data_IF_817016122551
#
_entry.id   IF_817016122551
#
_cell.length_a   1.000
_cell.length_b   1.000
_cell.length_c   1.000
_cell.angle_alpha   90.00
_cell.angle_beta   90.00
_cell.angle_gamma   90.00
#
_symmetry.space_group_name_H-M   'P 1'
#
loop_
_entity.id
_entity.type
_entity.pdbx_description
1 polymer ?
#
# COMPACT_ATOMS: atom_id res chain seq x y z
N UNK A 1 31.38 74.67 -38.33
CA UNK A 1 31.37 73.03 -38.24
C UNK A 1 32.68 72.76 -38.38
N UNK A 2 33.31 71.75 -37.46
CA UNK A 2 32.25 71.20 -36.16
C UNK A 2 33.53 70.13 -35.63
N UNK A 3 33.91 70.02 -34.46
CA UNK A 3 34.05 68.80 -34.07
C UNK A 3 35.55 68.93 -34.11
N UNK A 4 36.41 68.63 -32.93
CA UNK A 4 36.22 67.62 -31.65
C UNK A 4 36.99 68.44 -30.26
N UNK A 5 36.37 68.65 -29.52
CA UNK A 5 36.97 67.83 -27.88
C UNK A 5 36.69 66.80 -27.74
N UNK A 6 37.89 66.28 -27.11
CA UNK A 6 37.93 65.72 -26.38
C UNK A 6 39.44 65.21 -25.17
N UNK A 7 39.40 64.94 -24.08
CA UNK A 7 40.67 64.88 -23.35
C UNK A 7 40.92 65.40 -22.58
N UNK A 8 39.89 65.65 -21.17
CA UNK A 8 40.29 65.89 -19.71
C UNK A 8 39.53 65.17 -19.50
N UNK A 9 40.00 64.01 -17.74
CA UNK A 9 39.11 63.26 -17.17
C UNK A 9 38.47 63.58 -16.46
N UNK A 10 36.99 63.28 -16.55
CA UNK A 10 36.08 63.79 -15.28
C UNK A 10 36.54 63.05 -13.92
N UNK A 11 36.82 63.71 -12.78
CA UNK A 11 36.72 63.31 -11.57
C UNK A 11 35.33 62.83 -11.33
N UNK A 12 35.71 60.87 -11.01
CA UNK A 12 34.28 60.43 -10.56
C UNK A 12 33.38 61.63 -9.00
N UNK A 13 32.48 62.04 -9.28
CA UNK A 13 32.22 62.61 -7.88
C UNK A 13 31.39 61.24 -7.30
N UNK A 14 31.66 61.06 -5.77
CA UNK A 14 31.42 60.14 -5.20
C UNK A 14 30.00 59.69 -4.94
N UNK A 15 29.47 58.53 -5.05
CA UNK A 15 27.81 58.94 -4.51
C UNK A 15 27.66 59.27 -3.08
N UNK A 16 26.87 59.79 -2.93
CA UNK A 16 26.28 60.46 -1.45
C UNK A 16 25.72 59.33 -0.85
N UNK A 17 25.56 59.46 0.23
CA UNK A 17 25.30 58.24 1.38
C UNK A 17 23.70 58.14 1.24
N UNK A 18 23.40 57.16 1.05
CA UNK A 18 21.77 56.80 0.89
C UNK A 18 21.43 56.58 2.37
N UNK A 19 20.37 57.79 2.42
CA UNK A 19 19.27 57.69 3.78
C UNK A 19 19.16 56.23 4.58
N UNK A 20 19.70 56.09 6.00
CA UNK A 20 19.54 55.10 6.31
C UNK A 20 17.81 54.47 6.49
N UNK A 21 17.32 52.80 5.93
CA UNK A 21 16.27 52.75 6.20
C UNK A 21 16.04 53.02 7.67
N UNK A 22 14.58 53.38 7.58
CA UNK A 22 13.52 53.83 8.61
C UNK A 22 13.63 53.06 9.20
N UNK A 23 13.48 52.53 10.91
CA UNK A 23 13.19 51.53 11.62
C UNK A 23 11.53 51.27 11.15
N UNK A 24 11.29 49.94 10.66
CA UNK A 24 10.36 49.73 10.74
C UNK A 24 9.17 49.97 12.04
N UNK A 25 7.84 49.86 11.64
CA UNK A 25 6.96 50.25 13.11
C UNK A 25 7.30 48.58 13.76
N UNK A 26 7.49 49.01 14.95
CA UNK A 26 7.86 48.16 16.12
C UNK A 26 5.96 46.92 16.01
N UNK A 27 6.27 45.86 15.95
CA UNK A 27 5.34 45.20 16.19
C UNK A 27 3.75 45.87 17.12
N UNK A 28 2.88 45.98 16.62
CA UNK A 28 2.10 45.92 17.50
C UNK A 28 1.77 44.86 18.38
N UNK A 29 1.61 45.08 19.86
CA UNK A 29 1.31 44.27 20.84
C UNK A 29 0.02 43.69 20.36
N UNK A 30 -0.28 42.27 20.71
CA UNK A 30 -1.58 41.15 20.51
C UNK A 30 -2.86 41.57 20.65
N UNK A 31 -3.52 42.10 20.50
CA UNK A 31 -4.67 42.75 20.81
C UNK A 31 -5.33 41.37 21.87
N UNK A 32 -5.70 41.97 22.87
CA UNK A 32 -6.18 41.22 24.50
C UNK A 32 -7.24 40.19 23.75
N UNK A 33 -8.21 40.28 22.58
CA UNK A 33 -8.75 39.27 21.99
C UNK A 33 -7.64 38.23 20.70
N UNK A 34 -6.89 38.67 20.64
CA UNK A 34 -6.19 37.99 19.66
C UNK A 34 -5.23 36.56 20.44
N UNK A 35 -4.97 36.93 21.82
CA UNK A 35 -3.98 36.29 22.91
C UNK A 35 -5.35 35.82 23.47
N UNK A 36 -6.62 35.77 23.31
CA UNK A 36 -7.45 35.20 24.24
C UNK A 36 -8.04 34.10 22.97
N UNK A 37 -7.80 34.74 21.78
CA UNK A 37 -8.43 33.61 20.91
C UNK A 37 -7.10 32.26 20.55
N UNK A 38 -6.14 32.69 20.63
CA UNK A 38 -4.96 31.65 20.84
C UNK A 38 -4.79 30.72 22.10
N UNK A 39 -4.86 30.98 23.05
CA UNK A 39 -5.43 30.42 24.14
C UNK A 39 -6.64 29.65 24.23
N UNK A 40 -7.65 30.04 23.70
CA UNK A 40 -9.07 28.82 22.78
C UNK A 40 -8.41 27.97 22.01
N UNK A 41 -7.69 28.37 21.22
CA UNK A 41 -7.01 26.91 19.82
C UNK A 41 -6.39 26.43 20.91
N UNK A 42 -5.19 26.43 21.52
CA UNK A 42 -4.14 25.52 22.09
C UNK A 42 -5.18 25.05 23.12
N UNK A 43 -5.78 25.40 24.16
CA UNK A 43 -6.80 24.51 24.64
C UNK A 43 -7.47 23.25 24.27
N UNK A 44 -7.91 23.58 22.87
CA UNK A 44 -8.93 23.11 21.84
C UNK A 44 -7.85 21.75 21.50
N UNK A 45 -6.65 21.82 20.98
CA UNK A 45 -5.63 21.45 20.43
C UNK A 45 -5.16 20.14 21.64
N UNK A 46 -5.30 20.62 22.80
CA UNK A 46 -5.06 20.09 24.26
C UNK A 46 -5.45 18.83 24.18
N UNK A 47 -6.93 19.08 24.37
CA UNK A 47 -8.17 18.75 24.45
C UNK A 47 -8.14 17.22 23.46
N UNK A 48 -8.23 17.73 22.40
CA UNK A 48 -7.73 16.71 21.08
C UNK A 48 -6.41 15.68 21.25
N UNK A 49 -5.41 16.35 21.95
CA UNK A 49 -3.90 15.81 22.04
C UNK A 49 -4.78 14.55 23.36
N UNK A 50 -5.36 15.53 24.47
CA UNK A 50 -5.76 14.20 25.67
C UNK A 50 -6.54 13.26 25.30
N UNK A 51 -7.82 13.50 24.74
CA UNK A 51 -8.66 12.42 24.04
C UNK A 51 -8.63 12.07 22.91
N UNK A 52 -7.48 11.71 22.03
CA UNK A 52 -7.26 10.70 21.03
C UNK A 52 -7.74 9.64 21.42
N UNK A 53 -7.97 8.69 20.31
CA UNK A 53 -8.16 7.21 20.79
C UNK A 53 -6.45 6.58 20.86
N UNK A 54 -6.72 5.94 22.28
CA UNK A 54 -5.43 5.17 22.10
C UNK A 54 -4.75 4.02 20.95
N UNK A 55 -5.28 3.56 20.30
CA UNK A 55 -4.66 2.81 19.22
C UNK A 55 -4.24 3.94 18.30
N UNK A 56 -4.76 4.61 17.80
CA UNK A 56 -4.66 6.01 16.78
C UNK A 56 -2.87 6.64 17.43
N UNK A 57 -2.91 7.11 18.84
CA UNK A 57 -1.61 7.22 19.46
C UNK A 57 -0.38 6.80 19.88
N UNK A 58 -0.81 5.30 19.71
CA UNK A 58 0.04 4.01 20.00
C UNK A 58 0.75 4.06 18.55
N UNK A 59 -0.04 4.10 17.35
CA UNK A 59 0.48 3.52 15.57
C UNK A 59 0.73 5.05 15.69
N UNK A 60 0.74 6.06 15.32
CA UNK A 60 0.93 7.27 15.02
C UNK A 60 2.28 7.75 15.30
N UNK A 61 2.55 7.63 16.48
CA UNK A 61 3.27 8.73 17.50
C UNK A 61 4.79 7.95 16.97
N UNK A 62 4.80 6.96 16.53
CA UNK A 62 5.88 5.81 16.04
C UNK A 62 6.77 6.60 14.92
N UNK A 63 5.38 6.68 13.73
CA UNK A 63 5.49 7.56 12.54
C UNK A 63 5.95 8.79 12.77
N UNK A 64 5.50 9.50 13.78
CA UNK A 64 6.16 10.86 13.71
C UNK A 64 7.54 10.99 14.10
N UNK A 65 7.57 10.47 15.02
CA UNK A 65 9.20 10.08 15.35
C UNK A 65 10.36 9.69 14.64
N UNK A 66 9.88 8.63 13.77
CA UNK A 66 10.54 8.27 12.85
C UNK A 66 10.57 9.43 11.45
N UNK A 67 10.26 10.30 11.22
CA UNK A 67 9.39 11.53 10.35
C UNK A 67 10.60 12.75 10.88
N UNK A 68 10.18 12.59 12.33
CA UNK A 68 11.17 13.93 12.68
C UNK A 68 12.67 13.40 13.18
N UNK A 69 13.28 12.20 13.38
CA UNK A 69 14.40 11.76 13.10
C UNK A 69 15.18 11.63 11.49
N UNK A 70 14.66 11.23 10.70
CA UNK A 70 14.74 11.63 9.25
C UNK A 70 14.97 13.03 9.10
N UNK A 71 13.54 13.90 9.12
CA UNK A 71 14.04 15.32 8.85
C UNK A 71 15.62 15.96 9.61
N UNK A 72 15.65 15.41 10.68
CA UNK A 72 16.72 15.71 11.19
C UNK A 72 18.32 15.38 10.65
N UNK A 73 18.26 13.71 10.13
CA UNK A 73 19.18 13.70 9.42
C UNK A 73 19.53 14.08 8.08
N UNK A 74 18.22 14.33 7.10
CA UNK A 74 18.46 15.44 5.78
C UNK A 74 18.62 16.81 5.93
N UNK A 75 18.78 17.17 7.07
CA UNK A 75 18.99 18.53 8.05
C UNK A 75 18.76 19.33 6.95
N UNK A 76 17.20 19.92 6.85
CA UNK A 76 16.65 20.75 5.95
C UNK A 76 16.98 22.37 6.78
N UNK A 77 17.47 23.25 5.59
CA UNK A 77 18.13 24.70 6.11
C UNK A 77 17.28 25.53 6.29
N UNK A 78 16.80 26.36 7.04
CA UNK A 78 16.21 27.85 6.71
C UNK A 78 16.39 28.47 5.90
N UNK A 79 15.34 29.05 4.97
CA UNK A 79 15.05 29.38 3.77
C UNK A 79 15.13 29.14 2.58
N UNK A 80 15.41 27.70 2.43
CA UNK A 80 15.44 26.89 1.58
C UNK A 80 13.43 27.00 0.79
N UNK A 81 13.74 26.39 -0.74
CA UNK A 81 12.49 26.01 -0.91
C UNK A 81 11.48 25.03 -0.44
N UNK A 82 11.94 24.05 0.73
CA UNK A 82 11.38 23.30 1.62
C UNK A 82 11.28 24.04 3.32
N UNK A 83 9.83 23.85 3.79
CA UNK A 83 9.85 24.05 5.14
C UNK A 83 11.05 23.82 5.46
N UNK A 84 11.01 24.98 6.94
CA UNK A 84 12.69 23.95 7.89
C UNK A 84 12.31 22.61 8.30
N UNK A 85 13.67 22.41 9.17
CA UNK A 85 13.57 21.06 10.87
C UNK A 85 12.30 20.59 10.39
N UNK A 86 11.40 19.70 11.16
CA UNK A 86 10.68 19.02 10.97
C UNK A 86 9.13 19.61 10.64
N UNK A 87 8.92 20.25 10.04
CA UNK A 87 7.83 20.86 9.40
C UNK A 87 7.20 19.98 8.33
N UNK A 88 6.56 19.84 8.16
CA UNK A 88 5.69 18.95 7.16
C UNK A 88 5.29 19.35 6.05
N UNK A 89 6.05 19.22 5.05
CA UNK A 89 5.53 19.58 3.53
C UNK A 89 5.47 18.53 2.48
N UNK A 90 4.66 18.36 1.81
CA UNK A 90 4.60 17.53 0.05
C UNK A 90 5.94 16.91 -0.21
N UNK A 91 7.03 17.92 -0.10
CA UNK A 91 8.19 17.06 -1.39
C UNK A 91 8.90 16.59 -0.31
N UNK A 92 8.92 16.81 1.28
CA UNK A 92 10.10 16.16 2.39
C UNK A 92 8.69 14.91 2.40
N UNK A 93 7.33 14.76 2.23
CA UNK A 93 6.42 13.32 2.68
C UNK A 93 6.53 12.59 1.37
N UNK A 94 6.69 12.91 0.16
CA UNK A 94 6.84 12.17 -0.83
C UNK A 94 8.53 11.40 -0.92
N UNK A 95 9.63 12.15 -0.70
CA UNK A 95 10.96 12.10 -0.13
C UNK A 95 10.80 10.81 0.69
N UNK A 96 10.30 11.13 1.74
CA UNK A 96 10.26 10.25 2.73
C UNK A 96 9.78 8.95 2.78
N UNK A 97 8.38 9.19 1.91
CA UNK A 97 7.89 7.79 1.60
C UNK A 97 8.65 6.75 0.43
N UNK A 98 9.15 7.59 -0.61
CA UNK A 98 9.47 6.82 -1.24
C UNK A 98 11.10 5.99 -1.28
N UNK A 99 11.75 7.04 -0.23
CA UNK A 99 13.56 6.63 -0.07
C UNK A 99 13.35 5.76 1.43
N UNK A 100 12.54 6.13 2.53
CA UNK A 100 13.23 5.40 3.20
C UNK A 100 11.66 4.03 3.90
N UNK A 101 10.42 4.51 3.15
CA UNK A 101 8.85 3.82 4.27
C UNK A 101 8.75 2.98 2.61
N UNK A 102 8.84 2.59 1.86
CA UNK A 102 8.39 1.97 0.22
C UNK A 102 9.35 1.31 0.15
N UNK A 103 10.56 1.54 0.07
CA UNK A 103 12.12 0.62 -0.05
C UNK A 103 12.20 -0.43 1.03
N UNK A 104 12.04 0.00 2.22
CA UNK A 104 12.40 -1.20 3.29
C UNK A 104 11.58 -2.42 2.93
N UNK A 105 12.55 -3.15 3.89
CA UNK A 105 11.15 -4.45 4.70
C UNK A 105 10.39 -3.73 5.50
N UNK A 106 9.53 -4.70 5.90
CA UNK A 106 8.83 -4.83 7.29
C UNK A 106 9.62 -5.08 8.38
N UNK A 107 10.06 -4.30 9.19
CA UNK A 107 10.55 -4.05 10.69
C UNK A 107 10.38 -5.75 11.35
N UNK A 108 8.66 -5.87 11.55
CA UNK A 108 8.09 -7.05 12.44
C UNK A 108 6.76 -7.63 11.64
N UNK A 109 6.44 -8.46 12.70
CA UNK A 109 5.27 -9.05 11.76
C UNK A 109 5.56 -10.55 11.37
N UNK A 110 4.38 -11.67 11.06
CA UNK A 110 4.28 -13.02 10.71
C UNK A 110 4.96 -13.38 9.24
N UNK A 111 4.94 -11.78 8.26
CA UNK A 111 5.46 -12.18 7.34
C UNK A 111 7.06 -12.32 7.10
N UNK A 112 7.56 -11.63 8.26
CA UNK A 112 9.15 -11.64 7.89
C UNK A 112 9.43 -13.04 8.58
N UNK A 113 9.01 -13.39 10.19
CA UNK A 113 9.22 -14.39 10.91
C UNK A 113 8.99 -15.67 9.77
N UNK A 114 8.07 -15.70 8.87
CA UNK A 114 7.87 -16.75 7.88
C UNK A 114 9.08 -16.50 7.07
N UNK A 115 9.55 -15.47 6.55
CA UNK A 115 10.42 -15.81 5.48
C UNK A 115 12.08 -15.82 6.04
N UNK A 116 12.02 -15.52 7.24
CA UNK A 116 13.10 -16.21 8.50
C UNK A 116 13.50 -17.60 8.11
N UNK A 117 12.13 -18.02 8.04
CA UNK A 117 12.15 -19.25 8.59
C UNK A 117 12.26 -20.16 7.29
N UNK A 118 11.84 -19.35 6.74
CA UNK A 118 11.98 -20.40 4.96
C UNK A 118 13.36 -20.32 5.13
N UNK A 119 14.35 -19.32 4.98
CA UNK A 119 15.56 -19.04 4.80
C UNK A 119 16.48 -19.81 5.58
N UNK A 120 16.21 -20.00 6.70
CA UNK A 120 16.91 -21.30 7.71
C UNK A 120 16.80 -22.79 7.35
N UNK A 121 15.12 -23.02 6.98
CA UNK A 121 14.91 -24.38 6.37
C UNK A 121 15.56 -24.48 4.73
N UNK A 122 16.06 -23.69 4.12
CA UNK A 122 16.49 -24.00 2.58
C UNK A 122 18.03 -24.20 3.00
N UNK A 123 18.67 -23.10 4.14
CA UNK A 123 20.11 -23.81 4.43
C UNK A 123 20.43 -24.62 5.41
N UNK A 124 19.47 -25.26 5.53
CA UNK A 124 19.44 -26.30 6.25
C UNK A 124 19.50 -27.44 5.54
N UNK A 125 20.41 -28.73 4.97
CA UNK A 125 20.10 -29.36 3.84
C UNK A 125 20.04 -30.71 4.49
N UNK A 126 18.82 -31.51 5.51
CA UNK A 126 18.60 -32.26 5.98
C UNK A 126 17.22 -32.78 6.09
N UNK A 127 16.44 -33.50 6.01
CA UNK A 127 14.70 -33.65 5.70
C UNK A 127 14.29 -33.76 7.53
N UNK A 128 13.18 -33.53 7.31
CA UNK A 128 12.23 -33.81 8.09
C UNK A 128 11.73 -35.16 8.58
N UNK A 129 12.15 -35.38 9.79
CA UNK A 129 11.89 -36.85 10.38
C UNK A 129 10.06 -36.55 10.85
N UNK A 130 8.80 -36.94 10.69
CA UNK A 130 7.56 -37.02 10.71
C UNK A 130 7.28 -36.59 12.06
N UNK A 131 5.79 -36.51 11.87
CA UNK A 131 5.26 -35.22 12.94
C UNK A 131 5.15 -35.72 14.51
N UNK A 132 5.03 -36.02 15.63
CA UNK A 132 5.21 -36.45 16.82
C UNK A 132 3.90 -35.80 17.88
N UNK A 133 2.73 -36.12 17.23
CA UNK A 133 1.80 -36.03 18.27
C UNK A 133 1.50 -35.00 19.15
N UNK A 134 0.16 -33.96 19.67
CA UNK A 134 0.06 -33.36 20.58
C UNK A 134 0.82 -33.51 22.08
N UNK A 135 1.30 -33.15 22.91
CA UNK A 135 0.63 -32.87 24.23
C UNK A 135 0.47 -31.59 24.65
N UNK A 136 -0.26 -31.25 25.45
CA UNK A 136 -0.74 -30.00 26.20
C UNK A 136 0.53 -30.06 27.28
N UNK A 137 0.66 -28.39 27.16
CA UNK A 137 0.87 -27.70 28.79
C UNK A 137 2.39 -27.55 28.94
N UNK A 138 2.95 -26.74 29.17
CA UNK A 138 3.09 -25.95 29.74
C UNK A 138 3.86 -24.42 29.47
N UNK A 139 3.55 -23.07 29.63
CA UNK A 139 3.84 -21.80 29.26
C UNK A 139 5.68 -21.87 29.64
N UNK A 140 6.31 -21.90 29.75
CA UNK A 140 7.41 -21.18 29.60
C UNK A 140 7.94 -20.06 28.96
N UNK A 141 8.05 -18.84 29.17
CA UNK A 141 8.71 -17.04 28.75
C UNK A 141 9.74 -17.97 27.87
N UNK A 142 9.71 -17.68 26.66
CA UNK A 142 10.74 -17.15 25.55
C UNK A 142 10.99 -15.68 26.19
N UNK A 143 11.60 -15.54 26.49
CA UNK A 143 12.74 -14.31 26.87
C UNK A 143 13.10 -13.95 25.97
N UNK A 144 12.87 -13.23 24.76
CA UNK A 144 13.41 -12.74 23.60
C UNK A 144 14.54 -11.97 23.71
N UNK A 145 16.18 -12.66 23.53
CA UNK A 145 17.02 -11.95 23.68
C UNK A 145 17.35 -11.19 22.22
N UNK A 146 17.11 -9.70 22.36
CA UNK A 146 17.74 -8.66 21.34
C UNK A 146 19.07 -8.99 20.86
N UNK A 147 19.12 -9.75 19.77
CA UNK A 147 20.44 -9.83 19.06
C UNK A 147 20.29 -8.73 18.33
N UNK A 148 21.54 -7.95 18.05
CA UNK A 148 21.52 -7.49 17.31
C UNK A 148 21.47 -7.67 15.34
N UNK A 149 21.23 -7.35 14.56
CA UNK A 149 21.66 -7.16 13.52
C UNK A 149 22.06 -8.62 12.79
N UNK A 150 21.45 -8.88 12.18
CA UNK A 150 21.92 -10.19 11.06
C UNK A 150 21.55 -9.40 9.70
N UNK A 151 22.27 -8.07 9.16
CA UNK A 151 22.11 -8.30 7.82
C UNK A 151 21.72 -8.79 6.74
N UNK A 152 20.72 -9.47 6.60
CA UNK A 152 20.49 -10.06 5.65
C UNK A 152 18.82 -9.50 4.84
N UNK A 153 19.23 -8.42 4.07
CA UNK A 153 18.06 -7.25 3.37
C UNK A 153 17.25 -8.54 3.60
N UNK A 154 16.03 -8.26 3.92
CA UNK A 154 14.54 -9.12 3.65
C UNK A 154 14.18 -8.76 1.88
N UNK A 155 13.76 -9.42 1.04
CA UNK A 155 12.98 -9.30 -0.34
C UNK A 155 11.37 -8.43 0.13
N UNK A 156 11.32 -8.77 1.46
CA UNK A 156 9.43 -8.05 1.27
C UNK A 156 9.64 -6.48 1.13
N UNK A 157 8.64 -6.25 0.90
CA UNK A 157 8.04 -5.11 0.70
C UNK A 157 6.87 -4.53 1.69
N UNK A 158 6.89 -3.40 2.00
CA UNK A 158 5.78 -2.51 3.26
C UNK A 158 4.55 -2.77 2.61
N UNK A 159 3.77 -3.33 3.25
CA UNK A 159 2.09 -3.30 2.77
C UNK A 159 1.84 -2.05 2.62
N UNK A 160 0.96 -1.59 1.78
CA UNK A 160 0.36 -0.15 1.18
C UNK A 160 -0.85 0.46 2.13
N UNK A 161 -1.46 -0.19 3.34
CA UNK A 161 -1.97 -0.19 4.38
C UNK A 161 -0.85 0.65 5.59
N UNK A 162 0.59 -0.12 5.84
CA UNK A 162 1.22 0.88 6.24
C UNK A 162 1.63 1.47 5.71
N UNK A 163 2.04 1.92 4.56
CA UNK A 163 2.51 3.50 4.19
C UNK A 163 1.30 4.25 3.55
N UNK A 164 -0.14 3.80 4.13
CA UNK A 164 -1.13 4.73 3.97
C UNK A 164 -1.48 5.41 5.37
N UNK A 165 -0.65 4.34 6.33
CA UNK A 165 -0.77 4.55 7.91
C UNK A 165 0.70 5.89 7.80
N UNK A 166 1.23 5.52 7.63
CA UNK A 166 2.76 6.84 7.46
C UNK A 166 2.18 8.47 7.02
N UNK A 167 1.25 7.96 5.58
CA UNK A 167 0.86 9.16 5.23
C UNK A 167 -0.29 10.06 6.02
N UNK A 168 -0.82 8.69 6.90
CA UNK A 168 -1.92 9.69 7.84
C UNK A 168 -1.21 10.09 9.03
N UNK A 169 -0.59 9.93 9.43
CA UNK A 169 0.40 9.73 10.48
C UNK A 169 1.35 11.52 10.37
N UNK A 170 1.86 11.63 9.55
CA UNK A 170 2.43 12.93 8.62
C UNK A 170 1.39 13.64 8.35
N UNK A 171 0.28 13.59 7.74
CA UNK A 171 -0.54 14.68 7.69
C UNK A 171 -1.63 15.00 8.92
N UNK A 172 -1.88 14.02 9.76
CA UNK A 172 -2.50 14.78 11.24
C UNK A 172 -1.22 15.76 11.70
N UNK A 173 0.35 15.84 12.15
CA UNK A 173 0.75 16.31 12.23
C UNK A 173 1.40 17.74 11.66
N UNK A 174 0.93 17.36 10.04
CA UNK A 174 0.37 18.94 9.65
C UNK A 174 -0.31 19.45 9.82
N UNK A 175 -1.23 18.72 10.22
CA UNK A 175 -2.70 19.61 10.34
C UNK A 175 -2.41 20.04 12.14
N UNK A 176 -1.58 19.50 13.29
CA UNK A 176 -1.43 20.41 14.49
C UNK A 176 -0.07 21.19 13.91
N UNK A 177 0.58 21.25 13.04
CA UNK A 177 1.40 22.34 12.79
C UNK A 177 1.20 23.56 12.41
N UNK A 178 0.28 23.67 11.45
CA UNK A 178 -0.93 24.20 10.81
C UNK A 178 -1.83 25.59 11.46
N UNK A 179 -2.56 23.71 12.64
CA UNK A 179 -3.14 25.03 13.89
C UNK A 179 -2.20 25.72 14.68
N UNK A 180 -1.12 25.23 14.91
CA UNK A 180 -0.67 26.54 15.82
C UNK A 180 0.22 27.57 15.20
N UNK A 181 -0.30 28.09 13.90
CA UNK A 181 0.36 28.75 13.02
C UNK A 181 2.05 28.79 12.38
N UNK A 182 2.42 27.37 12.46
CA UNK A 182 4.07 27.36 12.52
C UNK A 182 4.08 27.80 11.57
N UNK A 183 2.90 27.11 10.48
CA UNK A 183 3.57 27.52 9.19
C UNK A 183 2.36 27.72 8.46
N UNK A 184 2.58 28.31 6.79
CA UNK A 184 1.22 28.50 5.75
C UNK A 184 0.80 27.52 4.70
N UNK A 185 1.92 26.16 4.84
CA UNK A 185 2.05 25.27 3.94
C UNK A 185 0.80 25.00 3.23
N UNK A 186 0.30 24.18 2.17
CA UNK A 186 -0.61 23.53 1.75
C UNK A 186 -0.61 22.29 2.30
N UNK A 187 -1.58 21.91 2.47
CA UNK A 187 -2.11 20.35 2.65
C UNK A 187 -1.15 19.13 2.08
N UNK A 188 -0.38 18.28 2.44
CA UNK A 188 0.73 17.34 1.48
C UNK A 188 -0.03 15.92 0.91
N UNK A 189 -1.07 16.52 0.37
CA UNK A 189 -1.94 15.61 -0.63
C UNK A 189 -2.32 16.21 -1.84
N UNK A 190 -1.43 16.36 -2.54
CA UNK A 190 -1.63 17.04 -3.73
C UNK A 190 -1.57 15.31 -5.01
N UNK A 191 -1.40 15.78 -6.41
CA UNK A 191 -1.33 15.25 -7.06
C UNK A 191 -0.14 14.03 -7.28
N UNK A 192 1.08 14.97 -6.84
CA UNK A 192 1.86 13.57 -6.95
C UNK A 192 2.04 12.48 -5.62
N UNK A 193 1.94 13.00 -4.54
CA UNK A 193 1.35 11.93 -3.45
C UNK A 193 0.46 10.92 -3.63
N UNK A 194 -0.61 11.17 -4.14
CA UNK A 194 -1.90 10.44 -4.79
C UNK A 194 -1.16 9.50 -5.94
N UNK A 195 -0.50 9.78 -6.94
CA UNK A 195 -0.15 9.00 -7.69
C UNK A 195 1.30 8.20 -7.09
N UNK A 196 1.85 8.09 -6.14
CA UNK A 196 2.54 7.76 -5.38
C UNK A 196 1.91 6.63 -4.80
N UNK A 197 0.84 7.29 -4.03
CA UNK A 197 -0.07 5.70 -3.63
C UNK A 197 -0.23 5.10 -4.52
N UNK A 198 -1.60 5.61 -5.42
CA UNK A 198 -1.55 4.74 -6.18
C UNK A 198 -0.51 3.19 -7.20
N UNK A 199 0.46 4.04 -7.50
CA UNK A 199 1.93 2.97 -8.12
C UNK A 199 2.03 2.24 -6.87
N UNK A 200 1.90 2.48 -5.45
CA UNK A 200 2.25 1.65 -4.14
C UNK A 200 1.58 0.43 -4.11
N UNK A 201 0.40 0.66 -4.44
CA UNK A 201 -0.92 -0.39 -4.42
C UNK A 201 -1.09 -0.86 -5.56
N UNK A 202 -0.57 -0.27 -6.76
CA UNK A 202 -0.64 -1.47 -8.49
C UNK A 202 0.10 -1.98 -8.41
N UNK A 203 1.60 -2.09 -7.66
CA UNK A 203 2.83 -2.76 -7.46
C UNK A 203 2.26 -4.26 -6.57
N UNK A 204 1.59 -3.92 -5.11
CA UNK A 204 1.10 -5.36 -3.89
C UNK A 204 0.26 -5.63 -4.78
N UNK A 205 -0.76 -5.04 -5.69
CA UNK A 205 -1.64 -5.91 -6.56
C UNK A 205 -0.72 -6.81 -7.07
N UNK A 206 -0.14 -6.18 -8.73
CA UNK A 206 0.39 -7.37 -9.05
C UNK A 206 1.88 -8.09 -8.86
N UNK A 207 2.44 -8.16 -7.67
CA UNK A 207 3.18 -8.97 -6.74
C UNK A 207 1.98 -9.74 -5.88
N UNK A 208 0.90 -9.54 -5.67
CA UNK A 208 -0.34 -10.50 -5.16
C UNK A 208 -0.40 -11.51 -6.36
N UNK A 209 -0.89 -10.93 -7.21
CA UNK A 209 -1.19 -11.86 -8.54
C UNK A 209 -0.20 -12.89 -8.91
N UNK A 210 0.82 -12.40 -9.48
CA UNK A 210 2.14 -13.05 -9.64
C UNK A 210 2.27 -14.34 -7.97
N UNK A 211 1.91 -14.14 -7.17
CA UNK A 211 2.41 -15.08 -5.87
C UNK A 211 1.15 -15.85 -5.69
N UNK A 212 -0.26 -15.58 -6.44
CA UNK A 212 -1.58 -16.76 -6.69
C UNK A 212 -1.10 -17.78 -7.31
N UNK A 213 -0.77 -18.59 -5.99
CA UNK A 213 -1.07 -20.25 -6.42
C UNK A 213 -2.25 -20.53 -6.30
N UNK A 214 -3.11 -20.97 -7.62
CA UNK A 214 -4.48 -21.51 -7.43
C UNK A 214 -4.09 -22.51 -6.25
N UNK A 215 -5.11 -22.53 -5.33
CA UNK A 215 -4.98 -23.79 -4.83
C UNK A 215 -6.22 -24.95 -4.92
N UNK A 216 -6.94 -24.49 -6.13
CA UNK A 216 -7.90 -25.33 -6.64
C UNK A 216 -6.91 -26.41 -8.20
N UNK A 217 -6.23 -25.67 -8.47
CA UNK A 217 -5.10 -26.70 -9.28
C UNK A 217 -4.49 -27.53 -8.67
N UNK A 218 -4.96 -28.89 -9.40
CA UNK A 218 -4.74 -30.31 -9.07
C UNK A 218 -6.01 -30.90 -7.87
N UNK A 219 -6.99 -30.51 -8.06
CA UNK A 219 -7.54 -30.74 -6.30
C UNK A 219 -9.14 -30.65 -7.19
N UNK A 220 -10.03 -32.22 -6.67
CA UNK A 220 -11.43 -31.96 -6.91
C UNK A 220 -12.39 -30.54 -7.46
N UNK A 221 -12.02 -29.49 -7.54
CA UNK A 221 -12.30 -28.59 -7.95
C UNK A 221 -11.01 -28.02 -9.00
N UNK A 222 -10.15 -28.39 -9.55
CA UNK A 222 -10.04 -28.04 -10.52
C UNK A 222 -10.50 -28.52 -11.50
N UNK A 223 -11.17 -28.05 -12.47
CA UNK A 223 -12.58 -28.41 -13.86
C UNK A 223 -11.62 -29.04 -14.49
N UNK A 224 -12.51 -29.88 -15.17
CA UNK A 224 -12.14 -30.89 -16.31
C UNK A 224 -11.19 -29.82 -17.44
N UNK A 225 -10.46 -30.43 -17.92
CA UNK A 225 -9.49 -29.89 -19.17
C UNK A 225 -10.57 -30.05 -20.18
N UNK A 226 -10.62 -29.47 -21.30
CA UNK A 226 -11.15 -29.62 -22.69
C UNK A 226 -11.05 -30.91 -23.38
N UNK A 227 -9.69 -31.35 -23.32
CA UNK A 227 -9.04 -32.59 -23.59
C UNK A 227 -9.56 -34.00 -22.51
N UNK A 228 -10.14 -33.57 -21.48
CA UNK A 228 -10.83 -34.76 -20.64
C UNK A 228 -11.85 -35.35 -20.43
N UNK A 229 -12.28 -34.41 -20.92
CA UNK A 229 -13.91 -34.23 -21.43
C UNK A 229 -14.37 -35.61 -22.15
N UNK A 230 -14.05 -36.03 -23.27
CA UNK A 230 -14.49 -37.30 -24.27
C UNK A 230 -13.82 -38.27 -23.69
N UNK A 231 -12.65 -38.72 -22.50
CA UNK A 231 -12.21 -39.58 -21.73
C UNK A 231 -13.28 -39.87 -20.81
N UNK A 232 -13.89 -38.93 -20.37
CA UNK A 232 -14.86 -38.86 -19.25
C UNK A 232 -16.36 -39.70 -20.34
N UNK A 233 -16.28 -39.45 -21.28
CA UNK A 233 -17.59 -39.69 -21.64
C UNK A 233 -17.63 -40.86 -22.25
N UNK A 234 -16.31 -41.23 -22.65
CA UNK A 234 -16.02 -42.61 -23.25
C UNK A 234 -16.36 -43.31 -22.29
N UNK A 235 -15.80 -43.23 -20.72
CA UNK A 235 -15.83 -44.26 -19.71
C UNK A 235 -17.44 -44.18 -18.69
N UNK A 236 -17.76 -43.18 -19.24
CA UNK A 236 -19.20 -43.22 -19.09
C UNK A 236 -20.24 -44.43 -20.04
N UNK A 237 -20.19 -43.86 -21.07
CA UNK A 237 -20.73 -44.43 -22.10
C UNK A 237 -20.40 -45.98 -21.65
N UNK A 238 -19.17 -46.38 -21.80
CA UNK A 238 -18.78 -47.71 -21.64
C UNK A 238 -19.03 -48.75 -20.39
N UNK A 239 -19.66 -48.02 -19.01
CA UNK A 239 -20.49 -48.16 -18.15
C UNK A 239 -21.62 -48.56 -18.14
N UNK A 240 -22.21 -47.95 -19.06
CA UNK A 240 -24.08 -48.26 -19.52
C UNK A 240 -23.98 -49.22 -20.47
N UNK A 241 -23.23 -50.21 -20.98
CA UNK A 241 -23.27 -51.15 -22.15
C UNK A 241 -23.75 -52.14 -20.90
N UNK A 242 -23.42 -52.41 -19.57
CA UNK A 242 -23.53 -53.92 -19.06
C UNK A 242 -24.01 -53.80 -17.83
N UNK A 243 -25.24 -52.57 -17.81
CA UNK A 243 -25.41 -52.45 -16.17
C UNK A 243 -27.23 -52.21 -16.34
N UNK A 244 -28.31 -52.67 -14.99
CA UNK A 244 -29.39 -52.14 -15.16
C UNK A 244 -29.34 -50.53 -14.27
N UNK A 245 -28.04 -49.58 -14.14
CA UNK A 245 -28.04 -48.04 -14.56
C UNK A 245 -27.71 -47.20 -15.48
N UNK A 246 -28.27 -47.58 -17.24
CA UNK A 246 -27.97 -46.63 -17.85
C UNK A 246 -28.47 -45.37 -17.41
N UNK A 247 -29.80 -45.28 -17.31
CA UNK A 247 -30.65 -44.16 -16.99
C UNK A 247 -29.21 -43.21 -16.38
N UNK A 248 -29.64 -43.89 -14.90
CA UNK A 248 -28.61 -43.10 -13.84
C UNK A 248 -27.64 -42.36 -14.17
N UNK A 249 -26.62 -42.92 -15.02
CA UNK A 249 -25.37 -42.28 -15.68
C UNK A 249 -25.68 -41.80 -17.50
N UNK A 250 -26.48 -42.31 -17.91
CA UNK A 250 -27.35 -41.19 -19.14
C UNK A 250 -27.15 -39.56 -18.44
N UNK A 251 -28.21 -39.48 -17.28
CA UNK A 251 -28.67 -37.96 -16.27
C UNK A 251 -27.42 -37.76 -16.01
N UNK A 252 -26.42 -38.11 -15.19
CA UNK A 252 -24.77 -37.79 -14.60
C UNK A 252 -24.23 -37.38 -15.97
N UNK A 253 -24.26 -38.14 -16.88
CA UNK A 253 -23.35 -37.83 -17.94
C UNK A 253 -23.96 -36.45 -18.78
N UNK A 254 -25.19 -35.68 -19.19
CA UNK A 254 -25.96 -35.02 -19.33
C UNK A 254 -26.39 -33.47 -18.71
N UNK A 255 -25.86 -33.83 -17.31
CA UNK A 255 -25.92 -32.80 -16.86
C UNK A 255 -24.52 -32.59 -15.93
N UNK A 256 -23.50 -33.25 -16.05
CA UNK A 256 -21.97 -32.86 -16.54
C UNK A 256 -21.84 -31.73 -18.16
N UNK A 257 -22.10 -32.41 -18.85
CA UNK A 257 -21.76 -31.73 -20.16
C UNK A 257 -22.63 -30.24 -20.33
N UNK A 258 -24.19 -30.80 -19.40
CA UNK A 258 -24.50 -28.56 -19.63
C UNK A 258 -23.50 -28.20 -18.40
N UNK A 259 -23.05 -28.76 -17.18
CA UNK A 259 -22.47 -28.05 -16.77
C UNK A 259 -21.30 -27.08 -17.33
N UNK A 260 -20.69 -28.43 -18.08
CA UNK A 260 -19.24 -27.80 -19.05
C UNK A 260 -19.71 -26.76 -19.90
N UNK A 261 -20.41 -27.52 -20.92
CA UNK A 261 -20.97 -26.67 -22.29
C UNK A 261 -21.34 -25.19 -22.22
N UNK A 262 -22.33 -25.65 -21.39
CA UNK A 262 -23.28 -24.03 -21.08
C UNK A 262 -22.55 -23.25 -19.49
N UNK A 263 -21.65 -23.97 -18.80
CA UNK A 263 -20.75 -22.92 -17.46
C UNK A 263 -22.47 -22.86 -16.74
N UNK A 264 -23.23 -24.00 -16.80
CA UNK A 264 -24.37 -23.46 -15.58
C UNK A 264 -23.89 -24.06 -14.22
N UNK A 265 -24.18 -23.34 -12.99
CA UNK A 265 -24.22 -23.90 -12.09
C UNK A 265 -25.22 -24.77 -11.74
N UNK A 266 -25.03 -25.88 -10.92
CA UNK A 266 -26.53 -26.54 -10.40
C UNK A 266 -27.22 -26.37 -10.14
N UNK A 267 -27.76 -25.17 -9.35
CA UNK A 267 -28.42 -24.31 -9.03
C UNK A 267 -29.56 -23.89 -10.45
N UNK A 268 -28.75 -23.73 -10.92
CA UNK A 268 -29.45 -23.26 -12.54
C UNK A 268 -29.70 -24.64 -13.04
N UNK A 269 -29.28 -25.51 -13.61
CA UNK A 269 -29.52 -27.10 -14.31
C UNK A 269 -30.15 -28.07 -13.53
N UNK A 270 -30.53 -28.06 -11.98
CA UNK A 270 -31.59 -28.90 -11.91
C UNK A 270 -33.32 -28.45 -12.30
N UNK A 271 -33.46 -27.14 -11.96
CA UNK A 271 -34.54 -26.83 -12.20
C UNK A 271 -35.35 -26.94 -13.63
N UNK A 272 -34.36 -26.86 -15.00
CA UNK A 272 -34.39 -26.42 -16.20
C UNK A 272 -35.53 -28.01 -16.36
N UNK A 273 -36.32 -27.71 -17.22
CA UNK A 273 -37.37 -28.38 -17.58
C UNK A 273 -37.29 -28.71 -19.27
N UNK A 274 -37.95 -29.80 -19.69
CA UNK A 274 -37.73 -29.98 -20.86
C UNK A 274 -38.26 -29.06 -22.33
N UNK A 275 -39.32 -28.17 -21.61
CA UNK A 275 -40.12 -27.09 -22.48
C UNK A 275 -39.20 -25.87 -22.55
N UNK A 276 -38.07 -25.68 -21.79
CA UNK A 276 -37.19 -24.68 -21.91
C UNK A 276 -35.87 -24.73 -22.90
N UNK A 277 -36.03 -26.00 -23.37
CA UNK A 277 -34.95 -26.20 -24.35
C UNK A 277 -35.38 -26.24 -26.21
N UNK A 278 -34.96 -24.97 -26.45
CA UNK A 278 -35.39 -25.14 -27.93
C UNK A 278 -34.59 -25.87 -29.13
N UNK A 279 -34.96 -26.04 -30.30
CA UNK A 279 -34.04 -25.82 -31.23
C UNK A 279 -33.69 -24.50 -31.90
N UNK A 280 -32.48 -24.44 -32.24
CA UNK A 280 -32.56 -22.89 -32.55
C UNK A 280 -30.91 -23.32 -34.30
N UNK A 281 -31.74 -23.14 -35.12
CA UNK A 281 -31.19 -23.65 -36.56
C UNK A 281 -29.85 -22.46 -36.30
N UNK A 282 -28.54 -23.24 -36.43
CA UNK A 282 -27.49 -22.55 -36.86
C UNK A 282 -27.01 -22.81 -38.77
N UNK A 283 -27.41 -21.90 -39.63
CA UNK A 283 -27.20 -22.54 -40.91
C UNK A 283 -25.76 -22.65 -40.97
N UNK A 284 -24.47 -21.74 -40.84
CA UNK A 284 -23.17 -21.92 -41.15
C UNK A 284 -22.14 -22.45 -39.70
N UNK A 285 -23.35 -23.24 -38.92
CA UNK A 285 -21.69 -23.81 -37.69
C UNK A 285 -22.60 -25.16 -37.80
N UNK A 286 -21.36 -25.90 -38.57
CA UNK A 286 -20.91 -27.32 -38.72
C UNK A 286 -19.60 -27.60 -39.15
N UNK A 287 -19.24 -28.84 -39.75
CA UNK A 287 -18.06 -29.95 -40.52
C UNK A 287 -18.08 -29.26 -41.94
N UNK A 288 -19.41 -28.94 -42.14
CA UNK A 288 -19.70 -28.15 -43.55
C UNK A 288 -19.46 -26.49 -44.07
N UNK A 289 -19.42 -26.27 -42.97
CA UNK A 289 -20.21 -24.48 -42.55
C UNK A 289 -18.16 -23.32 -42.77
#
# INVERSE_FOLDING_TARGET
MDQLLSLLPTAARAPAPSPAPAPGPEPEPDRAEDIAIQQALDEVLEYHRTHRPKNTAKNYEPKQREWKAWCKKMDFKEGGKYLPRDYVDEGKLLLFIKDEVASRAPRKGRRLKAERQRKRQAESPLPPSRPLKQRRGHAAMAVLEEGDDDEACSDLVLMYNTVRGYCSAVNELWAHQTSLGLHSAARPQRVALTALKTSIARGQHQRRQDEVVDRGLATIRDGYTAAQIPDLTRKAWGQSLGGNCMEQLFRTQLCFLFGNSMLLRLSNRLPMELPDLFSMPLPNEGPNG
#
